data_IF_219299777490
#
_entry.id   IF_219299777490
#
_cell.length_a   1.000
_cell.length_b   1.000
_cell.length_c   1.000
_cell.angle_alpha   90.00
_cell.angle_beta   90.00
_cell.angle_gamma   90.00
#
_symmetry.space_group_name_H-M   'P 1'
#
loop_
_entity.id
_entity.type
_entity.pdbx_description
1 polymer ?
#
# COMPACT_ATOMS: atom_id res chain seq x y z
N UNK A 1 -4.91 4.08 -0.01
CA UNK A 1 -5.76 3.19 1.44
C UNK A 1 -7.51 3.80 0.46
N UNK A 2 -7.51 3.03 -1.07
CA UNK A 2 -8.91 2.64 -1.35
C UNK A 2 -9.29 1.55 -1.05
N UNK A 3 -10.18 1.53 -1.50
CA UNK A 3 -11.29 0.00 -1.28
C UNK A 3 -11.36 -1.27 -2.07
N UNK A 4 -9.98 -0.70 -3.29
CA UNK A 4 -10.46 -1.43 -4.37
C UNK A 4 -9.01 -2.03 -4.79
N UNK A 5 -8.56 -3.07 -5.61
CA UNK A 5 -6.88 -3.47 -6.13
C UNK A 5 -7.12 -4.17 -7.38
N UNK A 6 -8.33 -4.23 -7.67
CA UNK A 6 -8.62 -5.03 -9.40
C UNK A 6 -7.75 -4.55 -10.78
N UNK A 7 -7.17 -5.47 -11.34
CA UNK A 7 -5.99 -5.07 -12.52
C UNK A 7 -6.43 -3.88 -12.79
N UNK A 8 -5.13 -2.82 -13.54
CA UNK A 8 -5.67 -1.93 -14.37
C UNK A 8 -6.09 -0.55 -13.62
N UNK A 9 -6.97 -0.95 -12.67
CA UNK A 9 -7.24 0.29 -11.53
C UNK A 9 -6.49 1.17 -11.87
N UNK A 10 -5.06 0.94 -11.01
CA UNK A 10 -4.04 2.23 -10.94
C UNK A 10 -2.96 2.05 -11.94
N UNK A 11 -2.99 1.74 -13.32
CA UNK A 11 -2.13 1.91 -14.40
C UNK A 11 -1.82 0.02 -14.51
N UNK A 12 -1.75 -0.16 -16.03
CA UNK A 12 -1.21 -1.54 -16.33
C UNK A 12 -0.21 -1.92 -16.03
N UNK A 13 -0.59 -3.08 -15.86
CA UNK A 13 0.86 -3.58 -14.73
C UNK A 13 1.09 -3.74 -13.24
N UNK A 14 0.27 -2.49 -12.82
CA UNK A 14 0.47 -2.16 -11.81
C UNK A 14 -0.43 -3.30 -10.54
N UNK A 15 0.53 -3.34 -9.57
CA UNK A 15 0.12 -4.70 -8.42
C UNK A 15 -0.25 -3.35 -7.29
N UNK A 16 -1.24 -3.64 -6.76
CA UNK A 16 -1.96 -2.56 -5.60
C UNK A 16 -2.45 -3.33 -4.27
N UNK A 17 -1.81 -3.05 -3.15
CA UNK A 17 -2.13 -3.74 -1.73
C UNK A 17 -3.31 -2.73 -0.94
N UNK A 18 -4.32 -3.77 -0.69
CA UNK A 18 -4.89 -2.84 -0.04
C UNK A 18 -5.07 -3.23 1.60
N UNK A 19 -4.19 -1.70 2.57
CA UNK A 19 -3.86 -1.76 3.54
C UNK A 19 -4.37 -0.67 4.78
N UNK A 20 -4.50 -0.31 5.86
CA UNK A 20 -5.03 0.67 6.51
C UNK A 20 -4.32 1.86 6.34
N UNK A 21 -5.00 3.08 6.33
CA UNK A 21 -3.81 4.09 6.75
C UNK A 21 -2.17 4.78 6.88
N UNK A 22 -2.72 4.05 8.31
CA UNK A 22 -0.99 3.83 9.10
C UNK A 22 -0.33 2.62 8.66
N UNK A 23 -1.05 1.82 7.92
CA UNK A 23 0.18 0.62 7.48
C UNK A 23 0.51 1.57 6.12
N UNK A 24 -0.10 2.18 5.64
CA UNK A 24 0.09 3.31 4.09
C UNK A 24 1.47 3.61 4.19
N UNK A 25 1.09 5.12 5.53
CA UNK A 25 2.16 5.72 5.86
C UNK A 25 3.55 4.98 6.21
N UNK A 26 3.70 4.28 6.77
CA UNK A 26 4.60 3.21 7.51
C UNK A 26 5.48 2.48 6.49
N UNK A 27 4.95 1.98 5.05
CA UNK A 27 5.10 1.37 4.37
C UNK A 27 6.06 2.40 3.48
N UNK A 28 5.20 3.71 3.44
CA UNK A 28 5.64 5.13 2.73
C UNK A 28 7.17 5.47 3.49
N UNK A 29 6.81 5.27 4.44
CA UNK A 29 8.77 6.00 4.87
C UNK A 29 9.71 4.86 4.58
N UNK A 30 8.95 3.76 5.07
CA UNK A 30 10.26 2.40 5.07
C UNK A 30 11.04 2.11 3.41
N UNK A 31 9.97 2.06 2.66
CA UNK A 31 9.95 1.68 0.95
C UNK A 31 10.03 0.38 0.55
N UNK A 32 9.13 -0.39 1.77
CA UNK A 32 8.92 -2.03 1.94
C UNK A 32 7.96 -2.31 2.59
N UNK A 33 6.87 -3.05 2.51
CA UNK A 33 5.71 -2.99 3.54
C UNK A 33 6.62 -3.38 4.73
N UNK A 34 5.99 -2.21 5.61
CA UNK A 34 6.06 -2.14 6.75
C UNK A 34 4.80 -1.98 8.16
N UNK A 35 4.51 -2.23 9.27
CA UNK A 35 3.83 -1.72 9.98
C UNK A 35 4.11 -0.67 10.34
N UNK A 36 3.58 0.19 11.59
CA UNK A 36 3.48 1.10 12.51
C UNK A 36 4.49 0.95 13.49
N UNK A 37 4.32 -0.50 14.16
CA UNK A 37 5.67 -0.92 14.50
C UNK A 37 7.31 -0.97 14.65
N UNK A 38 7.66 -0.92 13.07
CA UNK A 38 8.86 -1.27 12.56
C UNK A 38 9.53 0.13 12.23
N UNK A 39 8.84 1.23 12.28
CA UNK A 39 9.45 2.73 12.77
C UNK A 39 9.50 3.22 14.06
#
# INVERSE_FOLDING_TARGET
>A
TSNRNFEGRQGKGGRTHLVSPQVAAATAIAGSFATPADL
#
